data_IF_246147010125
#
_entry.id   IF_246147010125
#
_cell.length_a   1.000
_cell.length_b   1.000
_cell.length_c   1.000
_cell.angle_alpha   90.00
_cell.angle_beta   90.00
_cell.angle_gamma   90.00
#
_symmetry.space_group_name_H-M   'P 1'
#
loop_
_entity.id
_entity.type
_entity.pdbx_description
1 polymer ?
#
# COMPACT_ATOMS: atom_id res chain seq x y z
N UNK A 1 -54.89 -31.69 33.61
CA UNK A 1 -54.44 -31.28 34.72
C UNK A 1 -52.77 -31.71 34.64
N UNK A 2 -52.85 -30.70 35.97
CA UNK A 2 -51.42 -30.08 36.22
C UNK A 2 -50.31 -30.88 35.93
N UNK A 3 -49.26 -30.12 35.11
CA UNK A 3 -47.39 -30.34 35.86
C UNK A 3 -46.90 -29.08 35.25
N UNK A 4 -45.98 -28.41 36.01
CA UNK A 4 -45.36 -27.91 36.65
C UNK A 4 -44.00 -27.39 35.69
N UNK A 5 -43.38 -26.38 35.38
CA UNK A 5 -42.17 -25.40 35.46
C UNK A 5 -40.84 -26.73 36.00
N UNK A 6 -39.39 -26.02 35.55
CA UNK A 6 -38.68 -25.20 35.37
C UNK A 6 -37.26 -25.97 34.77
N UNK A 7 -35.95 -25.15 34.65
CA UNK A 7 -35.29 -24.18 34.51
C UNK A 7 -34.55 -23.96 33.37
N UNK A 8 -34.28 -22.62 33.10
CA UNK A 8 -33.46 -22.46 32.15
C UNK A 8 -32.12 -22.46 32.64
N UNK A 9 -31.07 -23.23 31.28
CA UNK A 9 -29.51 -22.77 31.47
C UNK A 9 -29.33 -21.90 30.72
N UNK A 10 -29.13 -20.87 30.42
CA UNK A 10 -28.68 -20.10 29.65
C UNK A 10 -27.06 -20.19 29.32
N UNK A 11 -26.41 -21.00 28.87
CA UNK A 11 -25.01 -20.62 28.27
C UNK A 11 -24.75 -20.24 27.44
N UNK A 12 -24.20 -18.91 27.32
CA UNK A 12 -23.78 -17.74 26.73
C UNK A 12 -22.57 -18.21 26.23
N UNK A 13 -22.51 -18.93 24.83
CA UNK A 13 -21.73 -18.89 23.91
C UNK A 13 -21.09 -17.67 24.27
N UNK A 14 -19.68 -17.35 24.62
CA UNK A 14 -18.62 -16.60 24.90
C UNK A 14 -17.99 -16.69 23.03
N UNK A 15 -18.61 -15.24 22.59
CA UNK A 15 -17.67 -15.28 21.55
C UNK A 15 -16.82 -14.88 21.50
N UNK A 16 -15.65 -15.40 20.78
CA UNK A 16 -14.15 -14.93 20.59
C UNK A 16 -14.21 -13.92 20.04
N UNK A 17 -13.40 -12.87 20.60
CA UNK A 17 -13.06 -11.84 20.10
C UNK A 17 -11.32 -11.86 19.55
N UNK A 18 -11.60 -12.45 18.28
CA UNK A 18 -10.53 -12.83 17.50
C UNK A 18 -10.07 -11.26 17.30
N UNK A 19 -8.96 -10.81 18.06
CA UNK A 19 -8.29 -9.57 17.93
C UNK A 19 -7.13 -9.20 17.24
N UNK A 20 -7.37 -9.54 15.93
CA UNK A 20 -6.25 -9.75 14.64
C UNK A 20 -6.08 -8.40 14.51
N UNK A 21 -5.27 -7.90 15.73
CA UNK A 21 -4.40 -6.28 15.64
C UNK A 21 -2.69 -6.49 16.10
N UNK A 22 -2.33 -7.03 15.31
CA UNK A 22 -1.01 -7.63 15.62
C UNK A 22 -0.42 -6.34 14.42
N UNK A 23 -0.08 -5.01 14.60
CA UNK A 23 0.87 -4.22 14.12
C UNK A 23 2.08 -5.30 13.49
N UNK A 24 2.27 -4.93 12.36
CA UNK A 24 3.49 -5.45 11.85
C UNK A 24 4.76 -4.30 12.11
N UNK A 25 5.08 -4.41 13.85
CA UNK A 25 6.03 -3.98 14.17
C UNK A 25 7.17 -5.38 14.26
N UNK A 26 8.89 -5.18 13.32
CA UNK A 26 9.59 -5.66 13.92
C UNK A 26 9.69 -6.74 14.34
N UNK A 27 9.84 -7.85 13.15
CA UNK A 27 9.57 -9.20 12.51
C UNK A 27 11.76 -9.41 13.17
N UNK A 28 11.72 -9.02 13.63
CA UNK A 28 13.92 -9.68 14.28
C UNK A 28 13.76 -10.73 12.97
N UNK A 29 15.31 -11.07 12.91
CA UNK A 29 15.52 -12.32 11.87
C UNK A 29 14.92 -13.65 12.89
N UNK A 30 14.13 -14.33 12.48
CA UNK A 30 13.54 -15.59 13.17
C UNK A 30 14.77 -16.61 12.24
N UNK A 31 15.62 -17.10 13.21
CA UNK A 31 16.62 -18.73 12.43
C UNK A 31 15.68 -19.34 11.80
N UNK A 32 15.97 -20.40 10.72
CA UNK A 32 15.08 -21.44 10.26
C UNK A 32 14.49 -22.07 11.48
N UNK A 33 13.28 -22.81 11.31
CA UNK A 33 12.87 -23.62 12.46
C UNK A 33 13.86 -25.31 12.19
N UNK A 34 14.64 -25.30 10.88
CA UNK A 34 15.55 -26.27 10.62
C UNK A 34 16.92 -26.40 12.05
N UNK A 35 17.19 -25.54 12.66
CA UNK A 35 18.08 -25.34 13.50
C UNK A 35 17.55 -26.59 14.32
N UNK A 36 16.68 -26.62 14.94
CA UNK A 36 16.27 -27.76 15.71
C UNK A 36 16.06 -29.54 15.18
N UNK A 37 15.91 -29.82 13.90
CA UNK A 37 15.85 -31.11 13.66
C UNK A 37 17.11 -32.02 13.69
N UNK A 38 17.37 -32.50 13.87
CA UNK A 38 18.62 -34.04 14.08
C UNK A 38 18.08 -35.43 13.48
N UNK A 39 19.02 -35.68 12.51
CA UNK A 39 18.28 -37.24 12.17
C UNK A 39 18.83 -38.06 12.71
N UNK A 40 20.01 -37.90 13.92
CA UNK A 40 21.02 -38.73 14.60
C UNK A 40 21.92 -39.64 13.67
N UNK A 41 21.69 -39.21 12.56
CA UNK A 41 23.11 -39.78 11.48
C UNK A 41 24.10 -38.57 11.42
N UNK A 42 25.51 -38.26 11.54
CA UNK A 42 25.98 -36.90 11.48
C UNK A 42 26.24 -36.44 10.38
N UNK A 43 26.43 -37.25 9.41
CA UNK A 43 25.84 -36.59 7.80
C UNK A 43 24.49 -36.36 7.30
N UNK A 44 23.58 -36.54 7.79
CA UNK A 44 22.61 -36.41 7.96
C UNK A 44 21.88 -34.48 8.67
N UNK A 45 22.84 -34.73 10.03
CA UNK A 45 22.71 -33.22 10.60
C UNK A 45 23.74 -32.40 9.99
N UNK A 46 24.06 -32.53 9.16
CA UNK A 46 25.60 -31.24 8.67
C UNK A 46 24.54 -31.13 7.20
N UNK A 47 24.34 -31.91 6.73
CA UNK A 47 23.08 -31.29 5.55
C UNK A 47 21.53 -30.57 6.25
N UNK A 48 21.00 -31.04 6.77
CA UNK A 48 19.78 -30.27 7.67
C UNK A 48 20.64 -29.11 8.35
N UNK A 49 21.68 -28.83 8.85
CA UNK A 49 22.49 -27.20 9.37
C UNK A 49 22.65 -26.16 8.23
N UNK A 50 23.16 -27.45 7.05
CA UNK A 50 23.33 -26.58 5.40
C UNK A 50 22.06 -25.93 5.15
N UNK A 51 21.33 -26.81 5.09
CA UNK A 51 19.88 -26.00 4.68
C UNK A 51 18.98 -25.24 5.44
N UNK A 52 19.81 -25.37 6.67
CA UNK A 52 19.08 -23.80 7.58
C UNK A 52 20.07 -22.83 6.95
N UNK A 53 21.18 -23.12 7.20
CA UNK A 53 22.06 -21.71 6.91
C UNK A 53 21.42 -21.41 5.36
N UNK A 54 21.22 -22.37 4.63
CA UNK A 54 20.84 -21.48 3.08
C UNK A 54 19.11 -20.88 3.11
N UNK A 55 18.88 -21.30 4.12
CA UNK A 55 17.35 -20.16 3.94
C UNK A 55 17.49 -19.05 4.65
N UNK A 56 18.32 -19.55 5.67
CA UNK A 56 18.33 -18.13 6.44
C UNK A 56 19.24 -17.21 5.75
N UNK A 57 20.06 -17.38 4.68
CA UNK A 57 21.03 -16.28 4.04
C UNK A 57 19.77 -16.05 2.60
N UNK A 58 19.06 -17.08 2.48
CA UNK A 58 17.75 -16.68 1.54
C UNK A 58 16.84 -15.26 2.12
N UNK A 59 16.09 -15.49 3.10
CA UNK A 59 15.73 -14.63 4.17
C UNK A 59 15.99 -13.57 3.95
N UNK A 60 17.39 -13.70 4.68
CA UNK A 60 17.87 -12.01 4.73
C UNK A 60 18.40 -11.36 3.53
N UNK A 61 18.71 -11.94 1.86
CA UNK A 61 18.80 -11.30 1.00
C UNK A 61 17.44 -10.93 0.30
N UNK A 62 16.72 -11.65 0.55
CA UNK A 62 15.06 -11.44 0.22
C UNK A 62 14.47 -9.47 0.50
N UNK A 63 14.97 -9.91 2.34
CA UNK A 63 14.89 -8.51 3.00
C UNK A 63 15.21 -7.11 2.56
N UNK A 64 16.78 -7.46 2.43
CA UNK A 64 17.45 -6.44 2.02
C UNK A 64 17.61 -6.07 0.72
N UNK A 65 17.18 -6.97 -0.17
CA UNK A 65 16.63 -6.44 -1.86
C UNK A 65 15.27 -5.63 -1.42
N UNK A 66 14.23 -6.19 -0.48
CA UNK A 66 13.27 -5.40 -0.49
C UNK A 66 13.38 -4.13 0.30
N UNK A 67 14.42 -4.11 1.34
CA UNK A 67 14.42 -2.69 1.83
C UNK A 67 15.32 -1.50 1.01
N UNK A 68 15.98 -1.99 -0.15
CA UNK A 68 16.76 -1.08 -0.93
C UNK A 68 15.85 -0.91 -1.57
N UNK A 69 14.84 -1.44 -2.83
CA UNK A 69 14.08 -1.46 -3.60
C UNK A 69 12.84 0.16 -2.65
N UNK A 70 12.19 -0.84 -1.09
CA UNK A 70 11.53 0.94 -0.59
C UNK A 70 11.99 2.08 -0.34
N UNK A 71 13.69 2.07 -0.62
CA UNK A 71 14.15 3.51 -0.11
C UNK A 71 14.25 3.61 -1.53
N UNK A 72 14.84 3.14 -2.73
CA UNK A 72 14.81 3.61 -4.13
C UNK A 72 13.20 4.60 -4.31
N UNK A 73 12.37 3.53 -4.14
CA UNK A 73 10.99 4.29 -4.93
C UNK A 73 10.11 5.37 -3.62
N UNK A 74 11.14 5.65 -2.51
CA UNK A 74 10.92 6.30 -1.72
C UNK A 74 11.61 7.84 -2.16
N UNK A 75 12.84 7.97 -2.33
CA UNK A 75 13.55 8.54 -2.59
C UNK A 75 13.30 9.45 -4.06
N UNK A 76 13.49 8.38 -5.41
CA UNK A 76 12.35 8.97 -6.33
C UNK A 76 11.13 9.65 -5.95
N UNK A 77 10.61 8.93 -5.71
CA UNK A 77 8.52 9.39 -4.89
C UNK A 77 9.00 11.14 -4.33
N UNK A 78 10.13 11.28 -3.69
CA UNK A 78 10.44 12.25 -2.91
C UNK A 78 10.90 13.63 -4.32
N UNK A 79 11.93 12.96 -5.31
CA UNK A 79 12.34 13.96 -5.55
C UNK A 79 11.07 14.19 -7.04
N UNK A 80 10.14 13.41 -7.36
CA UNK A 80 9.33 13.65 -8.15
C UNK A 80 8.29 14.88 -7.01
N UNK A 81 7.95 14.50 -6.24
CA UNK A 81 7.35 15.64 -5.38
C UNK A 81 7.76 17.03 -5.09
N UNK A 82 9.22 16.82 -4.90
CA UNK A 82 10.17 18.25 -4.82
C UNK A 82 10.01 18.79 -6.15
N UNK A 83 9.98 17.87 -7.20
CA UNK A 83 9.89 19.14 -8.92
C UNK A 83 8.52 19.28 -9.00
N UNK A 84 7.40 18.92 -8.33
CA UNK A 84 6.31 18.85 -8.58
C UNK A 84 5.31 20.81 -7.82
N UNK A 85 6.29 20.35 -6.70
CA UNK A 85 6.29 21.77 -5.86
C UNK A 85 7.01 23.14 -6.17
N UNK A 86 8.23 22.68 -7.17
CA UNK A 86 9.32 23.68 -7.09
C UNK A 86 8.60 24.32 -8.69
N UNK A 87 8.31 23.28 -9.59
CA UNK A 87 7.31 23.89 -10.34
C UNK A 87 5.78 24.32 -10.14
N UNK A 88 5.69 25.16 -8.83
CA UNK A 88 4.32 25.48 -8.54
C UNK A 88 3.02 24.46 -8.27
N UNK A 89 3.34 23.26 -8.65
CA UNK A 89 2.41 22.22 -8.49
C UNK A 89 2.25 21.41 -6.99
N UNK A 90 0.59 21.36 -7.10
CA UNK A 90 0.11 20.66 -5.51
C UNK A 90 0.76 19.27 -6.08
N UNK A 91 1.01 18.56 -4.80
CA UNK A 91 1.47 16.82 -4.87
C UNK A 91 -0.04 16.32 -4.71
N UNK A 92 -1.04 16.85 -3.76
CA UNK A 92 -2.00 15.93 -3.73
C UNK A 92 -3.27 17.07 -4.76
N UNK A 93 -3.76 16.12 -6.11
CA UNK A 93 -4.82 16.92 -6.69
C UNK A 93 -6.06 17.54 -5.38
N UNK A 94 -6.30 18.93 -5.58
CA UNK A 94 -7.10 19.39 -4.57
C UNK A 94 -8.26 19.06 -4.75
N UNK A 95 -8.69 19.16 -6.29
CA UNK A 95 -10.01 18.12 -6.20
C UNK A 95 -9.73 16.72 -6.91
N UNK A 96 -10.58 16.00 -6.33
CA UNK A 96 -10.72 14.57 -6.08
C UNK A 96 -12.22 14.05 -7.03
N UNK A 97 -12.78 14.64 -6.99
CA UNK A 97 -14.15 15.02 -7.91
C UNK A 97 -14.95 16.62 -8.51
N UNK A 98 -15.62 16.02 -9.40
CA UNK A 98 -16.25 17.08 -10.25
C UNK A 98 -15.78 17.00 -11.56
N UNK A 99 -15.52 18.16 -12.25
CA UNK A 99 -14.77 18.14 -13.70
C UNK A 99 -14.18 19.54 -14.10
N UNK A 100 -13.24 19.87 -14.48
CA UNK A 100 -12.10 20.59 -14.92
C UNK A 100 -12.37 21.21 -16.48
N UNK A 101 -13.06 22.56 -16.04
CA UNK A 101 -13.39 23.44 -18.00
C UNK A 101 -11.83 23.90 -17.98
N UNK A 102 -11.27 23.28 -19.62
CA UNK A 102 -10.60 24.01 -20.09
C UNK A 102 -10.87 24.69 -21.60
N UNK A 103 -10.81 25.63 -21.74
CA UNK A 103 -10.54 26.57 -22.97
C UNK A 103 -9.33 25.41 -23.82
N UNK A 104 -9.98 25.28 -24.68
CA UNK A 104 -8.20 25.04 -25.74
C UNK A 104 -8.95 24.84 -27.35
N UNK A 105 -8.52 26.36 -27.65
CA UNK A 105 -8.21 26.81 -28.88
C UNK A 105 -9.96 27.76 -28.85
N UNK A 106 -10.25 28.24 -27.85
CA UNK A 106 -11.49 28.66 -28.45
C UNK A 106 -13.03 27.45 -27.51
N UNK A 107 -12.94 26.29 -27.45
CA UNK A 107 -13.61 25.27 -27.19
C UNK A 107 -13.83 24.90 -25.53
N UNK A 108 -14.38 25.06 -24.76
CA UNK A 108 -14.44 24.49 -24.01
C UNK A 108 -14.18 23.07 -23.09
N UNK A 109 -13.99 22.68 -23.48
CA UNK A 109 -13.66 21.21 -22.91
C UNK A 109 -14.18 20.75 -21.41
N UNK A 110 -14.79 19.91 -20.95
CA UNK A 110 -14.89 19.73 -19.60
C UNK A 110 -15.06 18.39 -18.96
N UNK A 111 -13.85 18.08 -18.56
CA UNK A 111 -13.64 16.87 -18.37
C UNK A 111 -13.34 15.95 -16.99
N UNK A 112 -14.19 15.20 -16.56
CA UNK A 112 -14.43 14.94 -15.55
C UNK A 112 -12.96 14.04 -14.85
N UNK A 113 -12.85 14.62 -13.74
CA UNK A 113 -11.74 14.50 -12.59
C UNK A 113 -11.17 13.09 -12.46
N UNK A 114 -12.80 11.60 -12.12
CA UNK A 114 -12.44 10.74 -12.21
C UNK A 114 -11.89 9.83 -13.36
N UNK A 115 -12.29 10.50 -15.04
CA UNK A 115 -11.39 10.32 -16.02
C UNK A 115 -10.24 10.22 -15.82
N UNK A 116 -9.66 11.32 -15.24
CA UNK A 116 -8.14 11.86 -15.32
C UNK A 116 -7.53 10.59 -14.19
N UNK A 117 -7.81 10.36 -13.11
CA UNK A 117 -7.75 9.89 -11.84
C UNK A 117 -7.52 8.23 -12.19
N UNK A 118 -8.24 7.78 -13.09
CA UNK A 118 -8.40 6.35 -14.52
C UNK A 118 -6.90 5.98 -14.49
N UNK A 119 -6.51 4.43 -13.66
CA UNK A 119 -5.67 3.93 -13.69
C UNK A 119 -4.22 3.98 -15.56
N UNK A 120 -5.30 3.76 -16.74
CA UNK A 120 -4.49 4.07 -17.54
C UNK A 120 -4.39 5.44 -18.02
N UNK A 121 -5.05 6.58 -17.27
CA UNK A 121 -5.19 8.21 -17.67
C UNK A 121 -3.91 9.14 -17.38
N UNK A 122 -4.21 8.34 -15.47
CA UNK A 122 -3.49 8.82 -14.28
C UNK A 122 -1.45 9.04 -14.79
N UNK A 123 -1.30 8.24 -15.50
CA UNK A 123 0.32 8.75 -15.56
C UNK A 123 0.96 9.02 -17.09
N UNK A 124 -0.62 9.89 -17.99
CA UNK A 124 -0.18 10.58 -18.98
C UNK A 124 0.24 12.18 -18.37
N UNK A 125 0.86 12.34 -19.28
CA UNK A 125 1.37 14.00 -19.10
C UNK A 125 0.22 14.67 -18.66
N UNK A 126 -0.91 14.82 -19.61
CA UNK A 126 -2.00 15.63 -19.95
C UNK A 126 -2.70 15.61 -18.11
N UNK A 127 -2.66 14.09 -17.74
CA UNK A 127 -3.64 14.17 -16.60
C UNK A 127 -2.12 14.25 -15.19
N UNK A 128 -1.65 14.56 -15.05
CA UNK A 128 -0.31 14.81 -14.28
C UNK A 128 -0.31 16.60 -14.30
N UNK A 129 -0.51 16.55 -15.28
CA UNK A 129 -0.67 18.76 -15.97
C UNK A 129 -2.01 18.86 -15.25
N UNK A 130 -2.98 17.83 -15.46
CA UNK A 130 -4.18 18.58 -14.97
C UNK A 130 -4.62 18.58 -13.57
N UNK A 131 -4.02 17.12 -13.16
CA UNK A 131 -4.16 17.00 -11.44
C UNK A 131 -3.36 17.82 -10.69
N UNK A 132 -2.15 18.35 -11.31
CA UNK A 132 -1.59 18.82 -10.14
C UNK A 132 -1.08 20.25 -10.39
N UNK A 133 -1.40 20.98 -11.61
CA UNK A 133 -1.09 22.18 -11.80
C UNK A 133 -2.08 23.29 -12.22
N UNK A 134 -3.51 22.64 -11.92
CA UNK A 134 -4.53 23.58 -12.13
C UNK A 134 -4.71 25.07 -12.17
N UNK A 135 -4.30 25.31 -10.48
CA UNK A 135 -4.23 26.54 -10.46
C UNK A 135 -3.38 27.50 -11.05
N UNK A 136 -2.25 26.78 -11.50
CA UNK A 136 -0.64 27.66 -12.31
C UNK A 136 -1.55 27.57 -14.05
N UNK A 137 -3.00 27.65 -14.10
CA UNK A 137 -3.12 27.45 -15.40
C UNK A 137 -4.06 28.99 -16.02
N UNK A 138 -3.20 30.04 -16.46
CA UNK A 138 -4.08 31.32 -17.09
C UNK A 138 -5.35 30.91 -17.08
N UNK A 139 -5.88 31.28 -16.34
CA UNK A 139 -7.93 32.37 -16.30
C UNK A 139 -8.14 32.73 -17.30
N UNK A 140 -9.30 32.55 -17.86
CA UNK A 140 -10.09 33.33 -18.72
C UNK A 140 -10.37 34.30 -17.86
N UNK A 141 -10.14 35.75 -18.13
CA UNK A 141 -10.54 37.02 -17.22
C UNK A 141 -12.27 37.13 -17.94
N UNK A 142 -12.45 36.22 -18.96
CA UNK A 142 -13.89 36.19 -19.67
C UNK A 142 -14.81 35.25 -18.72
N UNK A 143 -15.44 36.02 -17.93
CA UNK A 143 -17.07 35.30 -17.08
C UNK A 143 -17.90 34.63 -18.44
N UNK A 144 -17.52 33.86 -19.07
CA UNK A 144 -18.41 32.85 -19.89
C UNK A 144 -18.87 32.12 -18.82
#
# INVERSE_FOLDING_TARGET
AMSAASAAASGSSKKRKDNDGRAADDEAVLPSRLHGVTTGLEEGDLLVKAAATSVDTFSQITRTAKQLAEKEIEALSSEIKQLITANGGTIEPRRKDGRIRLNVGGTVMSIPVSALLHRKMKTTYLSTLLLHFTDQLPKDENNL
#
